data_IF_394096766764
#
_entry.id   IF_394096766764
#
_cell.length_a   1.000
_cell.length_b   1.000
_cell.length_c   1.000
_cell.angle_alpha   90.00
_cell.angle_beta   90.00
_cell.angle_gamma   90.00
#
_symmetry.space_group_name_H-M   'P 1'
#
loop_
_entity.id
_entity.type
_entity.pdbx_description
1 polymer ?
#
# COMPACT_ATOMS: atom_id res chain seq x y z
N UNK A 1 7.27 -39.58 -36.97
CA UNK A 1 6.19 -39.04 -36.13
C UNK A 1 7.33 -38.36 -35.42
N UNK A 2 7.65 -36.84 -35.87
CA UNK A 2 8.09 -35.46 -34.94
C UNK A 2 6.74 -35.58 -33.37
N UNK A 3 7.06 -34.73 -32.31
CA UNK A 3 8.61 -34.34 -31.65
C UNK A 3 7.93 -33.76 -30.41
N UNK A 4 8.79 -34.23 -29.48
CA UNK A 4 8.34 -34.40 -27.67
C UNK A 4 8.69 -33.05 -27.49
N UNK A 5 7.48 -32.04 -26.98
CA UNK A 5 7.75 -30.91 -26.92
C UNK A 5 8.00 -31.02 -25.12
N UNK A 6 9.42 -30.32 -25.13
CA UNK A 6 9.69 -30.22 -23.81
C UNK A 6 8.86 -28.86 -23.17
N UNK A 7 8.47 -28.95 -22.22
CA UNK A 7 7.89 -27.75 -21.31
C UNK A 7 9.13 -26.78 -20.74
N UNK A 8 9.85 -25.93 -21.16
CA UNK A 8 10.82 -25.23 -20.47
C UNK A 8 9.75 -24.10 -19.59
N UNK A 9 10.17 -24.85 -18.11
CA UNK A 9 9.59 -23.69 -16.71
C UNK A 9 10.85 -22.81 -17.00
N UNK A 10 10.15 -21.65 -17.55
CA UNK A 10 11.02 -20.64 -17.22
C UNK A 10 10.88 -19.90 -15.85
N UNK A 11 11.90 -20.42 -15.35
CA UNK A 11 11.71 -20.01 -13.73
C UNK A 11 11.65 -18.22 -13.67
N UNK A 12 10.58 -17.81 -12.72
CA UNK A 12 10.41 -16.03 -12.89
C UNK A 12 11.51 -16.24 -11.73
N UNK A 13 12.85 -14.90 -12.24
CA UNK A 13 13.41 -14.72 -11.36
C UNK A 13 13.60 -13.85 -10.11
N UNK A 14 13.69 -13.97 -8.81
CA UNK A 14 13.24 -13.49 -7.59
C UNK A 14 12.81 -11.94 -7.76
N UNK A 15 12.00 -11.24 -8.01
CA UNK A 15 11.33 -9.72 -8.11
C UNK A 15 11.68 -9.33 -7.22
N UNK A 16 12.93 -8.18 -6.41
CA UNK A 16 13.16 -7.73 -5.84
C UNK A 16 11.38 -6.60 -5.48
N UNK A 17 11.04 -7.37 -4.68
CA UNK A 17 9.35 -6.88 -4.40
C UNK A 17 10.09 -5.36 -3.67
N UNK A 18 9.27 -4.21 -4.34
CA UNK A 18 9.51 -2.88 -4.02
C UNK A 18 8.94 -2.37 -2.61
N UNK A 19 9.53 -2.23 -1.21
CA UNK A 19 9.09 -1.82 -0.25
C UNK A 19 7.59 -2.11 0.07
N UNK A 20 6.55 -2.53 0.77
CA UNK A 20 5.56 -2.35 0.78
C UNK A 20 4.79 -3.54 -0.19
N UNK A 21 5.34 -4.06 -1.17
CA UNK A 21 4.93 -4.32 -2.22
C UNK A 21 5.18 -5.91 -1.52
N UNK A 22 4.18 -7.15 -1.48
CA UNK A 22 4.04 -8.66 -1.53
C UNK A 22 3.33 -9.14 -2.59
N UNK A 23 3.39 -10.36 -2.25
CA UNK A 23 2.70 -11.61 -3.57
C UNK A 23 1.67 -10.99 -2.95
N UNK A 24 0.94 -10.76 -1.86
CA UNK A 24 -0.30 -10.49 -1.94
C UNK A 24 -0.59 -9.17 -1.57
N UNK A 25 0.28 -8.27 -1.29
CA UNK A 25 -0.74 -7.19 -0.22
C UNK A 25 0.43 -5.99 -1.23
N UNK A 26 -0.22 -4.66 -1.39
CA UNK A 26 0.50 -3.15 -1.55
C UNK A 26 -0.20 -2.48 -0.32
N UNK A 27 0.80 -2.26 0.85
CA UNK A 27 0.82 -1.34 1.54
C UNK A 27 1.16 0.40 1.14
N UNK A 28 0.01 0.68 1.51
CA UNK A 28 0.11 2.22 1.44
C UNK A 28 0.44 3.15 2.58
N UNK A 29 1.45 3.89 3.10
CA UNK A 29 2.01 4.76 3.58
C UNK A 29 0.82 5.62 3.59
N UNK A 30 0.21 6.73 4.86
CA UNK A 30 -0.81 7.67 4.62
C UNK A 30 -0.14 9.09 6.09
N UNK A 31 0.21 9.82 5.61
CA UNK A 31 0.35 10.75 7.27
C UNK A 31 -0.63 12.00 6.65
N UNK A 32 -1.08 12.21 7.69
CA UNK A 32 -2.35 12.95 8.01
C UNK A 32 -2.59 13.96 9.21
N UNK A 33 -3.30 14.59 9.22
CA UNK A 33 -3.68 15.81 10.61
C UNK A 33 -4.70 14.73 11.38
N UNK A 34 -4.62 13.92 11.55
CA UNK A 34 -5.56 12.76 13.00
C UNK A 34 -5.93 13.91 14.05
N UNK A 35 -4.98 14.57 14.69
CA UNK A 35 -4.88 15.91 15.50
C UNK A 35 -4.69 16.76 15.15
N UNK A 36 -4.84 18.23 16.06
CA UNK A 36 -4.22 19.76 15.48
C UNK A 36 -5.57 20.07 14.93
N UNK A 37 -5.17 21.48 14.46
CA UNK A 37 -6.25 22.21 13.85
C UNK A 37 -7.31 22.02 12.52
N UNK A 38 -6.86 21.08 12.05
CA UNK A 38 -7.73 20.43 10.84
C UNK A 38 -7.95 19.01 11.06
N UNK A 39 -7.96 18.66 12.05
CA UNK A 39 -8.19 17.27 12.40
C UNK A 39 -9.45 16.53 11.71
N UNK A 40 -10.82 17.43 11.59
CA UNK A 40 -12.14 17.11 10.28
C UNK A 40 -11.58 16.40 9.02
N UNK A 41 -10.68 17.35 8.86
CA UNK A 41 -10.62 16.86 7.22
C UNK A 41 -9.24 15.37 7.26
N UNK A 42 -8.49 15.29 8.38
CA UNK A 42 -7.70 14.59 8.89
C UNK A 42 -8.09 12.83 8.91
N UNK A 43 -9.96 12.86 9.13
CA UNK A 43 -10.25 11.67 9.29
C UNK A 43 -11.42 11.19 7.60
N UNK A 44 -11.99 13.03 7.26
CA UNK A 44 -12.41 12.47 5.93
C UNK A 44 -11.79 12.33 4.93
N UNK A 45 -10.30 12.62 4.77
CA UNK A 45 -9.71 12.21 3.69
C UNK A 45 -9.39 10.95 3.66
N UNK A 46 -8.82 9.72 4.94
CA UNK A 46 -8.22 8.70 4.49
C UNK A 46 -9.62 7.96 4.14
N UNK A 47 -10.85 8.24 4.79
CA UNK A 47 -12.08 7.17 5.13
C UNK A 47 -12.57 7.17 3.61
N UNK A 48 -12.12 8.19 2.75
CA UNK A 48 -12.34 8.22 1.48
C UNK A 48 -11.80 7.40 0.59
N UNK A 49 -10.29 7.54 0.95
CA UNK A 49 -9.35 6.58 0.11
C UNK A 49 -9.57 5.32 0.54
N UNK A 50 -9.76 4.83 2.15
CA UNK A 50 -10.12 3.46 2.42
C UNK A 50 -11.33 2.97 1.59
N UNK A 51 -12.60 3.63 1.49
CA UNK A 51 -13.72 3.49 0.64
C UNK A 51 -13.26 3.22 -0.44
N UNK A 52 -12.41 3.54 -1.45
CA UNK A 52 -12.48 3.25 -2.61
C UNK A 52 -11.35 1.98 -3.24
N UNK A 53 -10.21 1.89 -1.67
CA UNK A 53 -9.60 1.04 -1.92
C UNK A 53 -9.75 -0.31 -1.80
N UNK A 54 -11.43 -0.34 -0.96
CA UNK A 54 -12.06 -1.26 -0.39
C UNK A 54 -12.66 -1.64 -1.69
N UNK A 55 -13.16 -0.76 -2.32
CA UNK A 55 -13.76 -1.67 -3.17
C UNK A 55 -13.16 -2.15 -4.61
N UNK A 56 -12.19 -1.35 -4.46
CA UNK A 56 -10.74 -2.11 -5.54
C UNK A 56 -10.56 -3.54 -5.06
N UNK A 57 -10.41 -3.68 -3.97
CA UNK A 57 -10.12 -5.12 -2.92
C UNK A 57 -11.21 -6.32 -3.41
N UNK A 58 -12.37 -5.64 -3.47
CA UNK A 58 -13.79 -6.64 -4.03
C UNK A 58 -13.47 -6.52 -4.93
N UNK A 59 -12.72 -6.04 -6.00
CA UNK A 59 -12.77 -6.30 -7.49
C UNK A 59 -11.47 -7.63 -7.59
N UNK A 60 -11.19 -8.25 -6.87
CA UNK A 60 -9.84 -8.76 -6.78
C UNK A 60 -8.69 -8.12 -6.75
N UNK A 61 -8.50 -6.66 -5.97
CA UNK A 61 -7.27 -5.94 -5.79
C UNK A 61 -6.61 -5.48 -7.10
N UNK A 62 -5.37 -5.36 -6.62
CA UNK A 62 -4.56 -4.90 -8.25
C UNK A 62 -3.53 -5.96 -8.36
N UNK A 63 -3.32 -6.49 -9.36
CA UNK A 63 -2.76 -7.86 -10.15
C UNK A 63 -2.93 -8.96 -8.87
N UNK A 64 -3.76 -8.88 -8.25
CA UNK A 64 -4.45 -10.07 -7.59
C UNK A 64 -3.78 -9.60 -6.02
N UNK A 65 -3.12 -8.35 -6.17
CA UNK A 65 -2.74 -7.88 -4.29
C UNK A 65 -3.87 -7.10 -3.48
N UNK A 66 -4.68 -7.20 -2.58
CA UNK A 66 -4.77 -6.66 -1.55
C UNK A 66 -4.19 -5.23 -1.37
N UNK A 67 -5.24 -4.26 -1.45
CA UNK A 67 -4.43 -2.63 -1.14
C UNK A 67 -4.42 -2.56 0.76
N UNK A 68 -3.95 -2.03 1.36
CA UNK A 68 -4.25 -1.89 2.26
C UNK A 68 -3.25 -0.42 3.05
N UNK A 69 -3.64 -0.10 3.47
CA UNK A 69 -3.42 1.57 4.27
C UNK A 69 -3.05 1.62 5.88
N UNK A 70 -2.01 2.29 5.94
CA UNK A 70 -1.95 2.69 7.57
C UNK A 70 -1.69 4.17 7.41
N UNK A 71 -2.20 4.85 8.47
CA UNK A 71 -2.31 6.01 8.60
C UNK A 71 -1.39 6.88 9.28
N UNK A 72 -0.29 7.52 9.69
CA UNK A 72 0.43 8.21 10.71
C UNK A 72 0.13 9.68 10.91
N UNK A 73 -0.16 10.16 12.36
CA UNK A 73 -0.42 11.31 12.43
C UNK A 73 0.77 12.29 12.70
N UNK A 74 0.32 13.36 12.02
CA UNK A 74 1.59 14.62 12.32
C UNK A 74 1.07 15.76 12.86
N UNK A 75 -0.21 16.08 13.42
CA UNK A 75 -0.90 16.74 14.37
C UNK A 75 -0.52 18.39 13.61
N UNK A 76 -0.67 18.59 12.56
CA UNK A 76 -0.08 19.62 11.43
C UNK A 76 1.45 20.58 12.04
N UNK A 77 2.36 19.64 12.61
CA UNK A 77 3.80 19.96 12.50
C UNK A 77 4.49 19.14 11.76
N UNK A 78 5.50 19.92 11.13
CA UNK A 78 6.54 19.56 10.17
C UNK A 78 7.29 18.51 10.62
N UNK A 79 7.70 18.94 11.92
CA UNK A 79 8.20 17.99 12.79
C UNK A 79 7.59 16.58 12.57
N UNK A 80 6.55 16.72 13.38
CA UNK A 80 5.86 14.97 13.43
C UNK A 80 6.00 14.77 11.92
N UNK A 81 5.52 15.28 10.62
CA UNK A 81 5.91 14.48 9.29
C UNK A 81 6.92 13.99 9.11
N UNK A 82 7.75 14.18 9.63
CA UNK A 82 9.28 13.27 9.50
C UNK A 82 9.08 12.32 9.92
N UNK A 83 8.72 12.27 11.38
CA UNK A 83 8.71 11.13 12.24
C UNK A 83 7.68 10.31 11.50
N UNK A 84 6.75 10.57 11.57
CA UNK A 84 5.64 9.70 11.25
C UNK A 84 5.99 9.16 9.61
N UNK A 85 7.06 10.21 8.47
CA UNK A 85 7.14 9.33 6.83
C UNK A 85 7.99 8.27 7.75
N UNK A 86 9.55 8.83 8.66
CA UNK A 86 10.34 7.20 9.20
C UNK A 86 9.84 5.82 9.52
N UNK A 87 8.85 5.72 10.39
CA UNK A 87 8.05 5.23 10.89
C UNK A 87 6.96 4.46 9.59
N UNK A 88 6.36 5.10 8.56
CA UNK A 88 6.25 4.29 7.53
C UNK A 88 7.00 3.92 6.92
N UNK A 89 8.23 4.13 6.63
CA UNK A 89 9.65 3.93 6.05
C UNK A 89 9.68 2.25 6.25
N UNK A 90 10.03 1.63 7.48
CA UNK A 90 9.97 1.11 8.47
C UNK A 90 9.16 0.03 8.36
N UNK A 91 8.13 -0.02 7.61
CA UNK A 91 7.02 -0.97 7.52
C UNK A 91 7.24 -1.95 6.48
#
# INVERSE_FOLDING_TARGET
MTLSASFLIIGCGNQTSSPGITDNEILIGNIQDLSGPIKELGFLIPAGSQMYFDYINEQGGVNGRKIRMITEDHGYTPQKSVTAAKKLIDK
#
